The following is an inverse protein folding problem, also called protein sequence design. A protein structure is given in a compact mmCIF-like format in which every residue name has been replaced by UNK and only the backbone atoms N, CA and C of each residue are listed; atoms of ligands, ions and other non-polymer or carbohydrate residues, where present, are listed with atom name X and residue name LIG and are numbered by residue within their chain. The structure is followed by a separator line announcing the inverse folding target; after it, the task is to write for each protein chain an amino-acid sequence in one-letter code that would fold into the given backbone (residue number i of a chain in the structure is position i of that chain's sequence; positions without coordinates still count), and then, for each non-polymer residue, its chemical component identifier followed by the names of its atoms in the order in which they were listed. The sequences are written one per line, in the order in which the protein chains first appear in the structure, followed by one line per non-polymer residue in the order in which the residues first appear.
data_IF_722056910101
#
_entry.id   IF_722056910101
#
_cell.length_a   1.000
_cell.length_b   1.000
_cell.length_c   1.000
_cell.angle_alpha   90.00
_cell.angle_beta   90.00
_cell.angle_gamma   90.00
#
_symmetry.space_group_name_H-M   'P 1'
#
loop_
_entity.id
_entity.type
_entity.pdbx_description
1 polymer ?
#
# COMPACT_ATOMS: atom_id res chain seq x y z
N UNK A 1 40.89 44.77 -44.14
CA UNK A 1 40.85 43.61 -43.53
C UNK A 1 39.99 43.72 -42.09
N UNK A 2 38.90 43.00 -42.21
CA UNK A 2 37.94 42.79 -41.25
C UNK A 2 38.90 41.86 -40.08
N UNK A 3 38.73 42.17 -38.74
CA UNK A 3 38.73 41.09 -37.56
C UNK A 3 37.36 40.98 -37.26
N UNK A 4 36.74 40.26 -36.99
CA UNK A 4 35.02 40.07 -36.64
C UNK A 4 35.96 39.18 -35.00
N UNK A 5 35.69 40.17 -34.11
CA UNK A 5 35.81 39.62 -32.32
C UNK A 5 33.90 38.83 -32.30
N UNK A 6 34.25 37.65 -32.20
CA UNK A 6 33.40 36.86 -31.51
C UNK A 6 32.90 36.65 -30.86
N UNK A 7 31.34 37.69 -30.29
CA UNK A 7 31.00 37.58 -29.34
C UNK A 7 30.86 36.24 -28.40
N UNK A 8 31.49 36.03 -27.16
CA UNK A 8 31.16 35.02 -26.28
C UNK A 8 29.62 34.77 -26.09
N UNK A 9 29.16 33.55 -26.56
CA UNK A 9 28.07 33.45 -26.04
C UNK A 9 28.00 31.91 -24.68
N UNK A 10 28.13 33.11 -23.86
CA UNK A 10 27.70 32.38 -22.62
C UNK A 10 26.27 32.11 -22.88
N UNK A 11 25.75 30.71 -23.26
CA UNK A 11 24.29 30.29 -22.61
C UNK A 11 23.87 30.90 -21.21
N UNK A 12 22.70 31.30 -21.32
CA UNK A 12 22.13 31.45 -19.69
C UNK A 12 22.32 30.23 -19.29
N UNK A 13 22.28 29.87 -18.06
CA UNK A 13 21.89 28.63 -17.42
C UNK A 13 20.53 28.89 -17.32
N UNK A 14 20.07 27.77 -17.89
CA UNK A 14 18.16 27.84 -17.80
C UNK A 14 18.09 27.17 -16.00
N UNK A 15 17.75 28.03 -15.29
CA UNK A 15 17.31 27.79 -14.17
C UNK A 15 16.29 26.73 -14.44
N UNK A 16 15.83 25.55 -14.25
CA UNK A 16 14.52 24.63 -14.52
C UNK A 16 15.12 23.38 -13.42
N UNK A 17 13.68 22.71 -13.25
CA UNK A 17 14.01 21.98 -12.25
C UNK A 17 13.92 20.46 -12.95
N UNK A 18 14.93 19.89 -12.66
CA UNK A 18 15.30 18.34 -13.19
C UNK A 18 15.54 17.07 -12.79
N UNK A 19 14.76 15.72 -13.34
CA UNK A 19 15.07 14.78 -12.78
C UNK A 19 16.04 13.94 -13.94
N UNK A 20 17.13 13.26 -13.71
CA UNK A 20 18.35 12.57 -14.25
C UNK A 20 19.09 11.43 -13.28
N UNK A 21 18.79 10.23 -14.19
CA UNK A 21 19.08 9.15 -13.46
C UNK A 21 20.37 8.39 -14.44
N UNK A 22 21.13 7.72 -14.13
CA UNK A 22 22.68 7.09 -14.65
C UNK A 22 22.00 5.65 -14.43
N UNK A 23 22.37 5.20 -16.33
CA UNK A 23 22.46 3.18 -16.31
C UNK A 23 23.29 2.84 -16.36
N UNK A 24 23.89 1.78 -15.73
CA UNK A 24 24.45 1.03 -16.36
C UNK A 24 24.62 0.65 -17.74
N UNK A 25 25.44 -0.04 -18.48
CA UNK A 25 25.20 -1.34 -20.28
C UNK A 25 24.46 -2.05 -20.18
N UNK A 26 24.54 -2.44 -18.78
CA UNK A 26 23.21 -3.84 -19.10
C UNK A 26 21.84 -3.37 -19.03
N UNK A 27 21.50 -2.14 -18.87
CA UNK A 27 20.10 -1.42 -18.71
C UNK A 27 19.39 -1.05 -17.08
N UNK A 28 20.06 -1.48 -16.19
CA UNK A 28 19.82 -1.41 -14.76
C UNK A 28 20.02 0.29 -14.28
N UNK A 29 19.39 1.08 -13.79
CA UNK A 29 19.33 2.20 -13.19
C UNK A 29 20.07 1.94 -12.19
N UNK A 30 21.44 2.75 -11.72
CA UNK A 30 21.70 2.47 -10.53
C UNK A 30 22.16 4.12 -10.04
N UNK A 31 21.52 5.23 -10.05
CA UNK A 31 21.04 6.75 -9.57
C UNK A 31 20.14 7.30 -10.04
N UNK A 32 19.39 7.90 -9.37
CA UNK A 32 18.40 8.95 -9.94
C UNK A 32 18.43 10.09 -8.85
N UNK A 33 18.28 11.04 -9.38
CA UNK A 33 18.60 12.47 -8.98
C UNK A 33 18.07 13.90 -9.50
N UNK A 34 17.67 14.88 -8.67
CA UNK A 34 17.31 15.81 -8.63
C UNK A 34 18.24 17.27 -8.75
N UNK A 35 18.20 18.07 -9.97
CA UNK A 35 18.79 19.33 -9.75
C UNK A 35 18.13 20.72 -10.81
N UNK A 36 18.67 21.38 -10.16
CA UNK A 36 18.66 22.86 -10.42
C UNK A 36 18.92 23.30 -12.15
N UNK A 37 19.69 22.50 -12.77
CA UNK A 37 20.32 22.80 -14.08
C UNK A 37 20.80 21.41 -14.58
N UNK A 38 20.68 21.26 -15.81
CA UNK A 38 21.04 19.95 -16.45
C UNK A 38 22.69 19.80 -15.90
N UNK A 39 23.46 20.73 -15.74
CA UNK A 39 24.85 21.00 -15.25
C UNK A 39 25.08 20.02 -14.02
N UNK A 40 24.31 20.16 -13.25
CA UNK A 40 24.26 19.46 -11.87
C UNK A 40 24.12 17.92 -12.22
N UNK A 41 23.20 17.30 -13.13
CA UNK A 41 23.82 15.89 -13.78
C UNK A 41 25.41 15.76 -13.71
N UNK A 42 25.88 16.37 -14.46
CA UNK A 42 27.17 15.96 -14.79
C UNK A 42 28.46 16.48 -13.74
N UNK A 43 28.26 17.17 -12.86
CA UNK A 43 28.64 17.56 -11.63
C UNK A 43 29.04 16.35 -10.73
N UNK A 44 28.41 15.43 -10.66
CA UNK A 44 28.77 14.60 -9.64
C UNK A 44 30.09 14.36 -9.34
N UNK A 45 31.13 15.07 -10.25
CA UNK A 45 32.66 14.71 -10.29
C UNK A 45 32.94 15.02 -9.11
N UNK A 46 32.94 16.33 -8.36
CA UNK A 46 33.34 17.17 -7.64
C UNK A 46 32.53 17.53 -6.48
N UNK A 47 31.58 16.94 -6.17
CA UNK A 47 31.10 16.95 -4.88
C UNK A 47 29.69 16.06 -4.44
N UNK A 48 30.02 14.81 -5.00
CA UNK A 48 29.17 13.76 -4.07
C UNK A 48 29.58 13.45 -3.36
N UNK A 49 28.48 13.05 -1.82
CA UNK A 49 29.50 12.49 -0.65
C UNK A 49 29.06 10.84 -0.83
N UNK A 50 28.42 9.97 -1.96
CA UNK A 50 28.25 8.69 -2.01
C UNK A 50 29.82 8.43 -3.01
N UNK A 51 30.87 7.93 -2.57
CA UNK A 51 31.79 7.36 -3.22
C UNK A 51 31.64 5.92 -4.13
N UNK A 52 30.69 5.22 -3.86
CA UNK A 52 30.24 4.52 -4.31
C UNK A 52 29.56 4.93 -5.39
N UNK A 53 28.90 6.02 -5.87
CA UNK A 53 28.58 6.84 -7.12
C UNK A 53 29.38 7.34 -8.21
N UNK A 54 30.39 8.31 -7.32
CA UNK A 54 31.61 8.59 -7.93
C UNK A 54 32.18 7.56 -8.40
N UNK A 55 33.31 6.38 -7.87
CA UNK A 55 33.50 5.30 -8.60
C UNK A 55 32.48 4.86 -10.10
N UNK A 56 30.98 4.53 -9.80
CA UNK A 56 30.53 4.46 -10.90
C UNK A 56 30.76 5.17 -12.13
N UNK A 57 30.31 6.77 -11.90
CA UNK A 57 30.19 7.82 -12.80
C UNK A 57 32.41 8.04 -13.30
N UNK A 58 33.50 7.86 -12.78
CA UNK A 58 34.59 7.54 -13.15
C UNK A 58 34.69 6.12 -13.88
N UNK A 59 34.28 5.50 -14.15
CA UNK A 59 34.31 4.20 -14.86
C UNK A 59 33.63 4.67 -16.63
N UNK A 60 33.03 5.75 -17.04
CA UNK A 60 32.08 6.08 -18.11
C UNK A 60 31.56 5.21 -18.70
N UNK A 61 31.49 4.20 -18.16
CA UNK A 61 30.45 3.21 -18.49
C UNK A 61 29.04 3.13 -18.04
N UNK A 62 28.49 4.11 -18.78
CA UNK A 62 27.04 4.26 -18.53
C UNK A 62 26.23 5.15 -19.68
N UNK A 63 24.92 5.37 -19.41
CA UNK A 63 24.57 6.46 -19.70
C UNK A 63 23.27 7.57 -18.89
N UNK A 64 23.19 8.85 -19.00
CA UNK A 64 22.94 9.90 -18.74
C UNK A 64 21.60 10.23 -19.41
N UNK A 65 20.42 10.25 -19.01
CA UNK A 65 19.17 10.54 -19.15
C UNK A 65 18.81 11.80 -18.10
N UNK A 66 18.49 12.75 -18.59
CA UNK A 66 17.27 13.62 -18.10
C UNK A 66 15.86 14.01 -18.76
N UNK A 67 14.99 14.31 -17.94
CA UNK A 67 13.71 14.46 -17.82
C UNK A 67 13.57 16.30 -17.35
N UNK A 68 12.78 16.87 -18.00
CA UNK A 68 12.28 18.31 -17.64
C UNK A 68 12.83 19.39 -18.42
N UNK A 69 12.53 20.89 -18.72
CA UNK A 69 11.90 21.08 -17.11
C UNK A 69 10.98 21.02 -16.48
N UNK A 70 10.73 20.53 -15.35
CA UNK A 70 9.20 20.63 -14.60
C UNK A 70 9.06 21.70 -13.85
N UNK A 71 7.74 22.18 -13.79
CA UNK A 71 7.73 23.28 -13.35
C UNK A 71 7.69 24.16 -12.17
N UNK A 72 8.41 23.10 -11.30
CA UNK A 72 8.45 23.76 -9.71
C UNK A 72 9.39 22.59 -9.27
N UNK A 73 10.29 23.29 -8.12
CA UNK A 73 10.72 21.74 -7.67
C UNK A 73 9.86 20.90 -6.81
N UNK A 74 9.27 21.30 -6.52
CA UNK A 74 7.94 20.73 -5.74
C UNK A 74 7.69 19.37 -6.70
N UNK A 75 7.37 19.71 -8.44
CA UNK A 75 7.27 18.92 -8.80
C UNK A 75 8.31 18.07 -9.43
N UNK A 76 9.44 18.34 -9.39
CA UNK A 76 10.65 17.72 -9.80
C UNK A 76 10.94 16.25 -8.91
N UNK A 77 11.03 17.03 -7.36
CA UNK A 77 11.34 15.82 -5.85
C UNK A 77 10.00 15.04 -5.87
N UNK A 78 8.97 14.99 -6.66
CA UNK A 78 8.06 14.35 -6.69
C UNK A 78 8.42 12.97 -7.63
N UNK A 79 8.76 13.72 -9.46
CA UNK A 79 9.16 12.31 -9.54
C UNK A 79 10.52 11.55 -9.63
N UNK A 80 11.50 12.78 -8.56
CA UNK A 80 12.52 11.66 -8.36
C UNK A 80 12.66 10.75 -7.02
N UNK A 81 11.40 11.44 -6.21
CA UNK A 81 11.26 10.42 -4.82
C UNK A 81 10.30 9.04 -5.74
N UNK A 82 9.44 9.28 -6.50
CA UNK A 82 8.32 8.36 -7.26
C UNK A 82 9.12 7.22 -7.87
N UNK A 83 10.50 7.64 -8.86
CA UNK A 83 11.51 6.69 -9.26
C UNK A 83 12.34 6.42 -8.80
N UNK A 84 12.47 7.04 -7.34
CA UNK A 84 14.05 6.44 -6.23
C UNK A 84 12.95 5.10 -6.28
N UNK A 85 11.71 5.29 -5.38
CA UNK A 85 10.88 4.34 -4.89
C UNK A 85 10.41 2.91 -5.67
N UNK A 86 10.35 3.17 -7.26
CA UNK A 86 9.77 2.17 -8.10
C UNK A 86 11.05 1.51 -8.70
N UNK A 87 12.25 2.35 -8.24
CA UNK A 87 13.52 1.67 -9.48
C UNK A 87 14.71 1.04 -8.24
N UNK A 88 14.38 1.18 -6.31
CA UNK A 88 15.55 0.63 -5.96
C UNK A 88 17.03 1.05 -5.94
N UNK A 89 17.39 2.00 -7.15
CA UNK A 89 18.70 2.48 -7.09
C UNK A 89 19.66 2.23 -6.45
N UNK A 90 20.64 1.37 -6.61
CA UNK A 90 21.72 1.01 -5.70
C UNK A 90 22.43 2.40 -4.90
N UNK A 91 22.74 3.22 -5.55
CA UNK A 91 23.13 4.66 -5.17
C UNK A 91 22.12 5.67 -4.53
N UNK A 92 21.54 5.22 -4.40
CA UNK A 92 20.07 6.51 -3.31
C UNK A 92 20.09 5.76 -2.38
N UNK A 93 20.19 6.76 -1.19
CA UNK A 93 20.92 5.91 0.45
C UNK A 93 19.42 6.13 1.13
N UNK A 94 18.63 6.87 0.41
CA UNK A 94 17.18 7.09 1.17
C UNK A 94 15.99 6.73 0.12
N UNK A 95 15.08 6.31 0.36
CA UNK A 95 13.85 5.53 -0.44
C UNK A 95 13.10 6.88 -1.11
N UNK A 96 13.20 8.01 -0.75
CA UNK A 96 12.62 9.39 -0.96
C UNK A 96 11.50 9.08 0.10
N UNK A 97 11.59 10.68 0.81
CA UNK A 97 10.57 10.46 2.25
C UNK A 97 9.10 11.08 1.25
N UNK A 98 8.97 11.72 -0.04
CA UNK A 98 7.55 12.54 0.15
C UNK A 98 6.49 11.41 -1.15
N UNK A 99 7.39 10.76 -2.05
CA UNK A 99 6.27 10.31 -3.22
C UNK A 99 6.54 8.51 -3.17
N UNK A 100 6.64 8.00 -2.14
CA UNK A 100 6.79 6.23 -2.26
C UNK A 100 5.39 5.84 -2.62
N UNK A 101 5.97 4.62 -3.82
CA UNK A 101 4.76 3.52 -4.16
C UNK A 101 4.76 2.87 -2.56
N UNK A 102 3.30 2.76 -2.77
CA UNK A 102 3.13 1.99 -1.38
C UNK A 102 1.75 0.94 -1.71
N UNK A 103 1.25 -0.13 -0.98
CA UNK A 103 0.27 -0.89 -1.50
C UNK A 103 -1.02 -0.38 -1.96
N UNK A 104 -1.77 -0.46 -2.36
CA UNK A 104 -3.81 0.32 -2.84
C UNK A 104 -4.22 0.44 -1.41
N UNK A 105 -4.76 1.64 -1.50
CA UNK A 105 -5.37 2.40 0.29
C UNK A 105 -4.66 1.95 1.54
N UNK A 106 -3.21 2.20 1.43
CA UNK A 106 -2.68 2.56 2.71
C UNK A 106 -2.04 3.38 2.63
N UNK A 107 -2.13 4.51 4.29
CA UNK A 107 -0.84 5.84 3.90
C UNK A 107 0.36 5.39 3.33
N UNK A 108 0.65 6.61 3.48
CA UNK A 108 2.34 6.63 2.95
C UNK A 108 3.30 5.99 3.59
N UNK A 109 2.90 6.00 4.97
CA UNK A 109 4.14 5.51 6.01
C UNK A 109 4.05 3.99 6.12
N UNK A 110 3.50 3.33 5.47
CA UNK A 110 3.20 2.08 5.15
C UNK A 110 3.88 1.19 3.43
N UNK A 111 4.45 2.05 2.70
CA UNK A 111 4.63 1.88 1.69
C UNK A 111 5.87 0.53 2.18
N UNK A 112 6.90 0.14 2.89
CA UNK A 112 7.59 -0.57 3.35
C UNK A 112 6.67 -1.67 3.32
N UNK A 113 5.52 -1.84 3.38
CA UNK A 113 4.78 -3.11 2.62
C UNK A 113 4.45 -3.77 1.48
N UNK A 114 4.87 -3.13 0.41
CA UNK A 114 5.03 -3.50 -1.26
C UNK A 114 5.82 -4.65 -1.21
N UNK A 115 7.56 -5.01 -0.29
CA UNK A 115 7.87 -6.26 -0.72
C UNK A 115 7.66 -7.02 0.34
N UNK A 116 6.54 -7.15 0.75
CA UNK A 116 6.06 -8.24 1.64
C UNK A 116 5.77 -9.62 0.89
N UNK A 117 6.18 -10.86 1.38
CA UNK A 117 5.53 -12.09 0.78
C UNK A 117 3.82 -11.68 1.27
N UNK A 118 3.08 -12.41 -0.02
CA UNK A 118 1.47 -12.12 0.82
C UNK A 118 1.20 -13.61 1.66
N UNK A 119 0.68 -13.07 2.59
CA UNK A 119 0.00 -14.33 3.51
C UNK A 119 -0.65 -15.16 3.16
N UNK A 120 -0.70 -16.55 4.07
CA UNK A 120 -2.09 -17.56 3.73
C UNK A 120 -2.90 -17.13 4.64
N UNK A 121 -3.89 -17.95 4.47
CA UNK A 121 -4.70 -17.60 5.55
C UNK A 121 -4.45 -18.10 7.21
N UNK A 122 -3.71 -19.28 7.01
CA UNK A 122 -3.17 -19.60 8.49
C UNK A 122 -2.16 -18.90 9.21
N UNK A 123 -1.38 -17.76 8.04
CA UNK A 123 -0.44 -16.69 8.58
C UNK A 123 -1.36 -15.71 9.04
N UNK A 124 -2.45 -15.15 8.72
CA UNK A 124 -3.53 -14.27 8.67
C UNK A 124 -4.22 -14.71 10.29
N UNK A 125 -4.53 -15.86 10.56
CA UNK A 125 -5.12 -16.20 11.91
C UNK A 125 -4.19 -15.94 12.80
N UNK A 126 -2.45 -16.13 13.03
CA UNK A 126 -1.67 -16.23 13.79
C UNK A 126 -1.78 -15.06 14.36
N UNK A 127 -0.99 -13.91 13.07
CA UNK A 127 -0.54 -12.74 13.27
C UNK A 127 -2.03 -11.93 13.57
N UNK A 128 -3.63 -12.39 13.13
CA UNK A 128 -4.58 -11.77 13.72
C UNK A 128 -5.32 -11.90 15.18
N UNK A 129 -4.55 -13.34 15.66
CA UNK A 129 -4.91 -13.73 16.95
C UNK A 129 -6.37 -14.41 16.76
N UNK A 130 -6.69 -14.99 15.91
CA UNK A 130 -7.97 -15.15 15.19
C UNK A 130 -8.18 -14.23 14.24
N UNK A 131 -8.78 -14.65 13.25
CA UNK A 131 -9.79 -13.83 12.14
C UNK A 131 -11.08 -13.74 11.44
N UNK A 132 -11.80 -12.75 11.74
CA UNK A 132 -12.81 -12.78 10.34
C UNK A 132 -12.41 -12.08 9.26
N UNK A 133 -12.36 -12.60 8.33
CA UNK A 133 -11.83 -11.80 6.94
C UNK A 133 -12.92 -12.08 6.23
N UNK A 134 -13.54 -10.83 5.60
CA UNK A 134 -14.56 -10.13 4.73
C UNK A 134 -14.47 -9.93 3.89
N UNK A 135 -15.32 -10.10 2.69
CA UNK A 135 -14.67 -9.09 1.02
C UNK A 135 -15.46 -7.78 1.06
N UNK A 136 -14.90 -6.97 0.82
CA UNK A 136 -15.28 -5.49 0.51
C UNK A 136 -15.53 -5.50 -1.42
N UNK A 137 -16.52 -6.08 -1.76
CA UNK A 137 -17.07 -5.82 -3.39
C UNK A 137 -16.89 -4.73 -3.78
N UNK A 138 -15.99 -4.26 -5.00
CA UNK A 138 -16.19 -3.05 -5.63
C UNK A 138 -17.32 -2.77 -6.17
N UNK A 139 -16.96 -1.71 -6.67
CA UNK A 139 -18.02 -0.31 -7.19
C UNK A 139 -17.83 0.62 -5.82
N UNK A 140 -18.55 1.84 -6.33
CA UNK A 140 -18.49 2.99 -6.09
C UNK A 140 -19.79 2.86 -4.90
N UNK A 141 -20.81 2.50 -4.27
CA UNK A 141 -22.00 3.08 -4.07
C UNK A 141 -22.75 0.94 -3.63
N UNK A 142 -22.80 1.36 -2.23
CA UNK A 142 -24.16 0.11 -1.96
C UNK A 142 -25.01 0.26 -2.61
N UNK A 143 -25.97 -0.80 -2.61
CA UNK A 143 -27.54 -0.84 -3.09
C UNK A 143 -28.50 0.51 -2.42
N UNK A 144 -28.21 0.56 -1.28
CA UNK A 144 -29.12 1.75 -0.05
C UNK A 144 -28.24 3.20 -0.43
N UNK A 145 -27.24 3.44 -1.54
CA UNK A 145 -26.63 4.77 -2.19
C UNK A 145 -25.52 5.03 -1.33
N UNK A 146 -24.89 4.42 -0.33
CA UNK A 146 -23.97 4.58 0.52
C UNK A 146 -22.75 4.58 -0.15
N UNK A 147 -21.61 5.33 -0.08
CA UNK A 147 -20.71 5.41 -0.77
C UNK A 147 -19.46 4.03 -0.05
N UNK A 148 -19.10 3.22 -0.79
CA UNK A 148 -18.32 2.24 -0.58
C UNK A 148 -16.70 2.11 -0.24
N UNK A 149 -15.99 1.54 0.17
CA UNK A 149 -14.17 1.56 0.45
C UNK A 149 -13.59 1.59 -1.14
N UNK A 150 -13.20 2.75 -1.59
CA UNK A 150 -12.36 2.92 -2.28
C UNK A 150 -10.71 2.61 -2.07
N UNK A 151 -10.49 2.11 -2.70
CA UNK A 151 -8.77 1.52 -2.35
C UNK A 151 -7.98 2.55 -3.11
N UNK A 152 -8.43 3.44 -3.94
CA UNK A 152 -7.54 4.78 -4.49
C UNK A 152 -7.69 5.74 -3.51
N UNK A 153 -8.48 6.16 -2.99
CA UNK A 153 -9.11 7.09 -1.95
C UNK A 153 -9.48 6.47 -0.67
N UNK A 154 -8.40 5.79 0.34
CA UNK A 154 -8.92 5.07 1.34
C UNK A 154 -9.85 6.23 2.63
N UNK A 155 -10.53 5.98 2.75
CA UNK A 155 -11.45 6.46 3.69
C UNK A 155 -11.79 5.06 5.09
N UNK A 156 -10.65 5.47 6.32
CA UNK A 156 -10.95 4.71 7.13
C UNK A 156 -12.79 4.35 8.22
N UNK A 157 -13.09 5.26 8.22
CA UNK A 157 -14.49 5.18 8.49
C UNK A 157 -15.19 4.67 7.85
N UNK A 158 -15.12 4.44 6.33
CA UNK A 158 -15.90 4.21 5.00
C UNK A 158 -15.55 2.32 5.61
N UNK A 159 -13.84 2.31 5.63
CA UNK A 159 -14.03 0.97 5.56
C UNK A 159 -13.99 0.39 6.70
N UNK A 160 -14.10 0.97 7.43
CA UNK A 160 -14.58 0.49 9.56
C UNK A 160 -16.23 0.04 9.07
N UNK A 161 -17.24 0.91 8.63
CA UNK A 161 -18.83 0.81 8.39
C UNK A 161 -18.92 -0.40 7.28
N UNK A 162 -18.11 0.11 6.28
CA UNK A 162 -18.34 -1.24 5.37
C UNK A 162 -17.88 -2.68 5.59
N UNK A 163 -16.61 -2.68 6.63
CA UNK A 163 -16.36 -3.84 7.31
C UNK A 163 -17.13 -4.76 8.62
N UNK A 164 -17.70 -3.73 9.31
CA UNK A 164 -18.52 -4.02 10.32
C UNK A 164 -19.84 -4.67 10.37
N UNK A 165 -20.30 -4.64 9.00
CA UNK A 165 -22.13 -4.55 8.99
C UNK A 165 -22.63 -5.90 8.22
N UNK A 166 -23.40 -6.42 8.46
CA UNK A 166 -24.24 -7.69 7.84
C UNK A 166 -23.61 -8.72 7.59
N UNK A 167 -22.98 -9.64 8.24
CA UNK A 167 -22.34 -11.03 7.71
C UNK A 167 -23.26 -11.60 8.49
N UNK A 168 -23.50 -12.86 7.63
CA UNK A 168 -24.37 -14.28 8.00
C UNK A 168 -23.43 -14.79 8.96
N UNK A 169 -23.01 -14.72 9.98
CA UNK A 169 -22.48 -14.95 10.56
C UNK A 169 -23.23 -16.11 12.30
N UNK A 170 -24.75 -16.36 11.74
CA UNK A 170 -25.46 -16.84 13.14
C UNK A 170 -24.90 -18.06 13.02
N UNK A 171 -24.29 -18.71 12.30
CA UNK A 171 -24.40 -20.16 12.16
C UNK A 171 -23.16 -20.37 13.39
N UNK A 172 -22.26 -19.96 13.60
CA UNK A 172 -21.10 -19.49 14.47
C UNK A 172 -21.41 -19.17 15.72
N UNK A 173 -22.58 -18.05 16.18
CA UNK A 173 -22.83 -17.34 17.41
C UNK A 173 -22.91 -18.53 18.28
N UNK A 174 -23.56 -19.56 18.18
CA UNK A 174 -23.94 -20.13 19.45
C UNK A 174 -22.82 -20.92 19.78
N UNK A 175 -21.76 -21.24 19.43
CA UNK A 175 -20.14 -21.77 19.91
C UNK A 175 -19.31 -20.69 20.70
N UNK A 176 -19.51 -19.44 19.16
CA UNK A 176 -18.69 -18.19 19.80
C UNK A 176 -18.93 -17.68 21.39
N UNK A 177 -20.54 -17.01 21.71
CA UNK A 177 -21.16 -17.04 22.41
C UNK A 177 -20.84 -18.10 24.54
N UNK A 178 -20.98 -19.57 23.74
CA UNK A 178 -20.66 -20.37 25.28
C UNK A 178 -19.16 -20.74 25.25
N UNK A 179 -18.68 -20.01 23.76
CA UNK A 179 -16.69 -20.86 24.41
C UNK A 179 -16.18 -21.80 23.88
N UNK A 180 -17.25 -22.70 23.51
CA UNK A 180 -17.19 -23.92 23.12
C UNK A 180 -16.19 -24.00 21.66
N UNK A 181 -16.22 -22.47 20.79
CA UNK A 181 -15.54 -22.29 19.75
C UNK A 181 -14.49 -21.02 19.76
N UNK A 182 -12.89 -20.71 19.44
CA UNK A 182 -12.50 -19.71 19.63
C UNK A 182 -13.45 -18.77 18.78
N UNK A 183 -13.32 -17.44 19.71
CA UNK A 183 -14.14 -16.34 18.63
C UNK A 183 -12.80 -15.45 17.95
N UNK A 184 -13.11 -14.69 16.85
CA UNK A 184 -12.14 -14.00 16.13
C UNK A 184 -12.04 -12.80 16.61
N UNK A 185 -11.03 -12.41 17.18
CA UNK A 185 -9.85 -11.30 17.59
C UNK A 185 -9.92 -10.22 16.82
N UNK A 186 -9.80 -10.42 15.41
CA UNK A 186 -9.09 -9.26 14.16
C UNK A 186 -10.89 -9.79 13.42
N UNK A 187 -10.74 -8.54 12.75
CA UNK A 187 -11.52 -8.06 11.45
C UNK A 187 -11.30 -7.93 10.44
N UNK A 188 -10.86 -8.20 9.37
CA UNK A 188 -10.32 -8.06 8.20
C UNK A 188 -10.63 -8.34 6.84
N UNK A 189 -10.71 -6.62 6.54
CA UNK A 189 -11.41 -6.20 5.35
C UNK A 189 -10.39 -6.96 4.14
N UNK A 190 -10.59 -7.39 3.35
CA UNK A 190 -10.29 -7.90 2.02
C UNK A 190 -10.93 -7.65 0.78
N UNK A 191 -10.16 -6.15 -0.04
CA UNK A 191 -10.58 -5.62 -1.26
C UNK A 191 -9.91 -6.70 -2.58
N UNK A 192 -10.11 -6.81 -3.70
CA UNK A 192 -9.31 -7.06 -5.15
C UNK A 192 -10.25 -7.99 -5.36
N UNK A 193 -10.48 -7.90 -7.39
CA UNK A 193 -11.79 -8.47 -7.86
C UNK A 193 -11.32 -10.12 -8.23
N UNK A 194 -9.96 -10.02 -8.41
CA UNK A 194 -9.68 -11.37 -8.45
C UNK A 194 -8.64 -12.02 -7.03
N UNK A 195 -8.94 -13.18 -6.86
CA UNK A 195 -8.20 -13.72 -6.02
C UNK A 195 -6.62 -13.83 -6.04
N UNK A 196 -6.00 -13.57 -6.93
CA UNK A 196 -4.28 -13.11 -7.16
C UNK A 196 -4.07 -11.85 -6.67
N UNK A 197 -5.08 -11.07 -6.37
CA UNK A 197 -4.86 -9.34 -6.50
C UNK A 197 -5.73 -9.15 -5.04
N UNK A 198 -5.72 -9.91 -4.04
CA UNK A 198 -6.51 -9.72 -3.21
C UNK A 198 -5.15 -9.31 -2.27
N UNK A 199 -5.68 -8.08 -1.32
CA UNK A 199 -5.15 -7.38 -0.18
C UNK A 199 -5.94 -7.04 1.01
N UNK A 200 -5.29 -6.82 2.04
CA UNK A 200 -5.94 -6.60 3.32
C UNK A 200 -6.38 -4.45 3.16
N UNK A 201 -7.78 -4.00 2.87
CA UNK A 201 -7.71 -2.26 2.77
C UNK A 201 -7.89 -1.80 4.32
N UNK A 202 -8.31 -2.87 4.89
CA UNK A 202 -8.49 -2.41 6.82
C UNK A 202 -8.43 -3.51 7.92
N UNK A 203 -7.87 -3.66 8.52
CA UNK A 203 -8.03 -5.47 9.84
C UNK A 203 -8.06 -3.97 11.35
N UNK A 204 -9.41 -4.49 11.99
CA UNK A 204 -9.50 -3.62 13.04
C UNK A 204 -9.74 -4.20 14.02
N UNK A 205 -9.77 -4.70 15.34
CA UNK A 205 -9.76 -5.66 16.80
C UNK A 205 -11.28 -5.25 16.94
N UNK A 206 -11.76 -6.44 17.04
CA UNK A 206 -13.30 -7.06 17.55
C UNK A 206 -13.52 -6.68 18.93
N UNK A 207 -14.25 -5.91 19.31
CA UNK A 207 -14.94 -5.18 20.59
C UNK A 207 -15.54 -6.99 21.15
N UNK A 208 -15.01 -7.41 21.73
CA UNK A 208 -15.17 -9.11 22.18
C UNK A 208 -16.29 -8.72 23.68
N UNK A 209 -16.06 -7.55 24.33
CA UNK A 209 -16.86 -7.34 25.37
C UNK A 209 -18.44 -6.44 24.78
N UNK A 210 -18.52 -6.39 23.43
CA UNK A 210 -19.78 -6.21 23.02
C UNK A 210 -20.34 -6.91 22.16
N UNK A 211 -19.28 -8.21 21.70
CA UNK A 211 -19.98 -8.56 20.67
C UNK A 211 -21.08 -9.69 20.63
N UNK A 212 -22.52 -9.72 20.25
CA UNK A 212 -23.72 -10.41 20.72
C UNK A 212 -24.01 -10.38 22.09
N UNK A 213 -23.65 -9.33 22.37
CA UNK A 213 -24.38 -9.18 23.77
C UNK A 213 -25.84 -8.47 23.94
N UNK A 214 -26.00 -7.76 22.52
CA UNK A 214 -27.43 -6.80 22.62
C UNK A 214 -27.45 -7.76 21.13
N UNK A 215 -28.26 -8.88 20.63
CA UNK A 215 -28.77 -9.57 19.54
C UNK A 215 -29.97 -8.52 19.15
N UNK A 216 -31.02 -7.61 19.98
CA UNK A 216 -31.85 -7.00 19.56
C UNK A 216 -31.10 -5.70 18.28
N UNK A 217 -29.78 -5.05 18.82
CA UNK A 217 -29.49 -4.04 18.24
C UNK A 217 -28.38 -4.33 17.01
N UNK A 218 -27.58 -5.77 17.16
CA UNK A 218 -26.41 -5.97 16.70
C UNK A 218 -26.88 -7.07 15.04
N UNK A 219 -28.28 -7.69 15.58
CA UNK A 219 -28.38 -8.84 14.56
C UNK A 219 -29.74 -8.42 13.52
N UNK A 220 -29.72 -8.44 12.52
CA UNK A 220 -31.02 -8.11 11.52
C UNK A 220 -31.18 -9.94 10.48
N UNK A 221 -32.19 -10.23 11.05
CA UNK A 221 -32.51 -11.82 10.71
C UNK A 221 -31.02 -12.64 10.97
N UNK A 222 -30.51 -12.89 9.97
CA UNK A 222 -29.31 -13.95 10.25
C UNK A 222 -27.93 -13.11 10.51
N UNK A 223 -28.30 -11.82 9.71
CA UNK A 223 -27.19 -10.62 9.19
C UNK A 223 -26.34 -10.10 11.21
N UNK A 224 -25.36 -9.97 11.14
CA UNK A 224 -25.02 -9.87 12.44
C UNK A 224 -24.12 -8.84 11.93
N UNK A 225 -23.98 -7.53 13.09
CA UNK A 225 -22.54 -6.19 13.33
C UNK A 225 -21.65 -7.28 13.77
N UNK A 226 -20.44 -6.71 13.37
CA UNK A 226 -19.38 -6.96 14.35
C UNK A 226 -18.66 -6.01 14.82
N UNK A 227 -18.84 -5.98 16.27
CA UNK A 227 -18.18 -4.34 16.84
C UNK A 227 -16.77 -4.54 16.61
N UNK A 228 -16.29 -3.17 16.73
CA UNK A 228 -15.08 -2.85 16.52
C UNK A 228 -14.68 -2.06 17.78
N UNK A 229 -13.33 -2.59 18.61
CA UNK A 229 -12.86 -1.72 19.63
C UNK A 229 -12.78 -0.39 19.16
N UNK A 230 -11.97 -0.24 17.91
CA UNK A 230 -11.38 1.35 17.71
C UNK A 230 -12.15 1.11 16.15
N UNK A 231 -12.03 1.82 15.39
CA UNK A 231 -12.87 2.19 13.99
C UNK A 231 -12.11 3.23 13.41
N UNK A 232 -11.05 3.69 13.81
CA UNK A 232 -9.94 4.70 13.72
C UNK A 232 -8.57 4.05 13.19
N UNK A 233 -8.76 2.85 13.89
CA UNK A 233 -7.29 2.06 13.76
C UNK A 233 -7.21 1.02 12.42
N UNK A 234 -7.48 1.02 11.17
CA UNK A 234 -7.75 0.18 10.36
C UNK A 234 -6.67 -0.74 10.34
N UNK A 235 -4.86 -0.80 10.81
CA UNK A 235 -4.22 -1.23 10.73
C UNK A 235 -3.72 -2.08 11.91
N UNK A 236 -4.93 -2.94 12.86
CA UNK A 236 -4.78 -3.91 13.93
C UNK A 236 -3.89 -4.75 13.21
N UNK A 237 -2.99 -5.07 14.28
CA UNK A 237 -1.93 -5.83 13.98
C UNK A 237 -0.95 -5.78 13.01
N UNK A 238 -1.19 -4.87 12.47
CA UNK A 238 -0.02 -4.37 11.09
C UNK A 238 -0.27 -5.21 9.65
N UNK A 239 -1.68 -5.59 9.83
CA UNK A 239 -2.18 -6.57 8.38
C UNK A 239 -2.86 -5.46 7.54
N UNK A 240 -2.84 -4.25 7.34
CA UNK A 240 -3.77 -3.39 6.99
C UNK A 240 -2.25 -3.37 5.35
N UNK A 241 -2.70 -3.71 4.21
CA UNK A 241 -1.88 -3.08 3.05
C UNK A 241 -1.39 -4.53 2.50
N UNK A 242 -1.37 -5.46 3.77
CA UNK A 242 -0.45 -6.83 3.38
C UNK A 242 -1.50 -7.57 1.98
N UNK A 243 -0.56 -7.77 1.04
CA UNK A 243 -1.21 -8.89 0.06
C UNK A 243 -1.63 -10.38 0.75
N UNK A 244 -2.35 -11.09 0.28
CA UNK A 244 -2.84 -12.22 0.20
C UNK A 244 -2.63 -13.26 -0.31
N UNK A 245 -2.08 -14.80 0.14
CA UNK A 245 -1.93 -15.89 -1.04
C UNK A 245 -3.59 -15.68 -1.86
N UNK A 246 -3.93 -16.17 -2.92
CA UNK A 246 -5.00 -16.79 -3.65
C UNK A 246 -6.36 -16.89 -2.51
N UNK A 247 -6.98 -16.34 -1.91
CA UNK A 247 -8.34 -16.52 -1.21
C UNK A 247 -9.52 -16.55 -2.19
N UNK A 248 -10.48 -17.21 -1.92
CA UNK A 248 -11.66 -17.27 -2.95
C UNK A 248 -12.65 -17.23 -2.29
N UNK A 249 -13.62 -15.83 -2.05
CA UNK A 249 -14.87 -16.32 -1.85
C UNK A 249 -16.04 -16.55 -2.55
N UNK A 250 -17.11 -17.02 -1.56
CA UNK A 250 -18.10 -17.32 -2.70
C UNK A 250 -19.62 -16.38 -3.34
N UNK A 251 -20.70 -16.67 -3.89
CA UNK A 251 -21.35 -15.53 -4.64
C UNK A 251 -22.56 -15.59 -3.60
N UNK A 252 -22.54 -16.40 -2.49
CA UNK A 252 -23.73 -16.51 -2.10
C UNK A 252 -23.42 -15.81 -0.26
N UNK A 253 -24.38 -15.21 0.27
CA UNK A 253 -24.15 -14.15 1.80
C UNK A 253 -23.36 -14.65 2.45
N UNK A 254 -23.82 -15.72 2.66
CA UNK A 254 -22.31 -16.96 3.83
C UNK A 254 -21.34 -17.47 3.62
N UNK A 255 -20.97 -17.28 2.11
CA UNK A 255 -19.80 -17.36 1.54
C UNK A 255 -19.01 -16.59 1.12
N UNK A 256 -19.21 -15.04 1.71
CA UNK A 256 -18.24 -13.89 2.12
C UNK A 256 -17.36 -13.48 2.32
N UNK A 257 -17.41 -14.46 3.65
CA UNK A 257 -16.21 -14.75 4.92
C UNK A 257 -15.78 -15.86 4.64
N UNK A 258 -14.40 -15.44 5.65
CA UNK A 258 -14.02 -16.82 6.03
C UNK A 258 -13.41 -16.56 7.81
N UNK A 259 -13.76 -17.78 8.61
CA UNK A 259 -13.14 -17.55 9.68
C UNK A 259 -12.18 -18.75 10.35
N UNK A 260 -10.54 -18.01 10.52
CA UNK A 260 -9.95 -18.58 10.72
C UNK A 260 -9.47 -18.17 11.96
N UNK A 261 -8.96 -19.21 13.27
CA UNK A 261 -8.58 -19.36 14.18
C UNK A 261 -6.92 -18.91 14.75
N UNK A 262 -6.82 -18.57 15.94
CA UNK A 262 -5.51 -17.87 16.18
C UNK A 262 -4.57 -19.04 16.16
N UNK A 263 -4.54 -20.62 16.01
CA UNK A 263 -3.89 -21.41 15.72
C UNK A 263 -3.40 -21.25 13.83
N UNK A 264 -4.00 -20.67 13.31
CA UNK A 264 -3.76 -20.63 11.90
C UNK A 264 -5.39 -21.44 11.19
N UNK A 265 -5.98 -22.07 11.67
CA UNK A 265 -6.58 -23.47 11.23
C UNK A 265 -7.52 -22.63 11.12
N UNK A 266 -8.45 -22.80 9.95
CA UNK A 266 -9.47 -22.48 8.91
C UNK A 266 -10.76 -23.27 9.50
N UNK A 267 -11.37 -22.47 10.15
CA UNK A 267 -13.07 -22.88 10.54
C UNK A 267 -13.86 -22.59 9.62
N UNK A 268 -14.02 -22.14 8.82
CA UNK A 268 -15.16 -21.31 7.81
C UNK A 268 -14.31 -20.75 6.84
N UNK A 269 -14.79 -21.19 5.25
CA UNK A 269 -14.53 -20.80 4.30
C UNK A 269 -15.24 -19.99 3.06
N UNK A 270 -16.70 -20.50 3.60
CA UNK A 270 -17.67 -20.43 2.60
C UNK A 270 -18.12 -21.47 1.99
N UNK A 271 -17.48 -23.04 2.20
CA UNK A 271 -18.35 -24.18 1.78
C UNK A 271 -18.70 -24.98 3.44
#
# INVERSE_FOLDING_TARGET
MSTQVAPSMSTPAQEGHFVYLYRSPGGKIRYVGYGESPSRALSHQDSSHNDRLKRFIESKDYSLEIAGPYGSREEGLHVETALISALHPEFNDAPGDQTRFRPLGVPGNLADRVPLEPLSESELGRIGRGALVVYLAAGDFMKDGRKKANPASPDVEIIARDCEKWWQVQRHMESWLSGESPVPQTLVAVFGPRPASRFIIGAFEIDRERFGRDPDRDRDGSNWVIPLLDRTNADAQGLRGRRLKPIRFGQGKHRIYHWIDGDGTVRWNGN
#
